data_IF_199916019578
#
_entry.id   IF_199916019578
#
_cell.length_a   1.000
_cell.length_b   1.000
_cell.length_c   1.000
_cell.angle_alpha   90.00
_cell.angle_beta   90.00
_cell.angle_gamma   90.00
#
_symmetry.space_group_name_H-M   'P 1'
#
loop_
_entity.id
_entity.type
_entity.pdbx_description
1 polymer ?
#
# COMPACT_ATOMS: atom_id res chain seq x y z
N UNK A 1 15.54 -8.44 -7.31
CA UNK A 1 14.40 -7.26 -7.60
C UNK A 1 12.96 -7.81 -7.62
N UNK A 2 12.02 -6.95 -7.10
CA UNK A 2 10.68 -7.76 -6.89
C UNK A 2 9.89 -6.89 -7.93
N UNK A 3 9.18 -8.02 -8.70
CA UNK A 3 8.00 -7.61 -10.05
C UNK A 3 6.72 -7.31 -9.50
N UNK A 4 6.53 -6.44 -9.45
CA UNK A 4 5.22 -5.48 -8.89
C UNK A 4 4.29 -5.48 -9.66
N UNK A 5 4.69 -5.07 -11.01
CA UNK A 5 3.77 -5.34 -12.58
C UNK A 5 2.80 -6.62 -12.29
N UNK A 6 3.77 -7.96 -12.02
CA UNK A 6 2.54 -8.47 -12.50
C UNK A 6 1.68 -9.20 -11.30
N UNK A 7 1.59 -8.23 -10.35
CA UNK A 7 0.48 -8.41 -9.41
C UNK A 7 -1.12 -7.77 -9.84
N UNK A 8 -2.02 -7.68 -9.97
CA UNK A 8 -3.03 -7.40 -10.29
C UNK A 8 -3.37 -6.04 -9.35
N UNK A 9 -4.15 -5.23 -9.13
CA UNK A 9 -4.87 -4.24 -8.05
C UNK A 9 -5.15 -5.15 -6.81
N UNK A 10 -5.64 -6.01 -6.65
CA UNK A 10 -6.83 -6.77 -5.87
C UNK A 10 -5.30 -7.61 -5.09
N UNK A 11 -4.20 -7.80 -5.69
CA UNK A 11 -3.52 -8.67 -5.05
C UNK A 11 -1.85 -8.06 -4.42
N UNK A 12 -1.93 -6.49 -5.33
CA UNK A 12 -1.27 -5.61 -4.49
C UNK A 12 -1.85 -5.17 -3.12
N UNK A 13 -3.23 -4.76 -3.22
CA UNK A 13 -3.72 -4.47 -2.01
C UNK A 13 -3.75 -5.97 -0.48
N UNK A 14 -4.05 -7.20 -1.27
CA UNK A 14 -3.50 -8.10 -0.45
C UNK A 14 -1.85 -8.38 0.50
N UNK A 15 -0.91 -7.62 -0.42
CA UNK A 15 0.49 -7.71 -0.52
C UNK A 15 0.48 -6.32 0.76
N UNK A 16 -0.05 -5.27 0.38
CA UNK A 16 -0.16 -4.26 1.68
C UNK A 16 -1.09 -4.61 2.63
N UNK A 17 -1.53 -5.09 2.32
CA UNK A 17 -3.05 -5.50 4.00
C UNK A 17 -1.55 -6.74 4.81
N UNK A 18 -1.04 -7.60 3.97
CA UNK A 18 -0.01 -8.56 4.94
C UNK A 18 1.31 -7.59 5.52
N UNK A 19 1.53 -6.59 4.64
CA UNK A 19 2.74 -5.80 5.79
C UNK A 19 2.18 -4.96 6.55
N UNK A 20 1.09 -4.17 6.74
CA UNK A 20 0.33 -3.07 7.63
C UNK A 20 0.53 -3.95 8.69
N UNK A 21 -0.68 -4.88 8.29
CA UNK A 21 -1.08 -5.55 9.52
C UNK A 21 0.73 -5.97 10.51
N UNK A 22 1.49 -6.80 10.01
CA UNK A 22 2.31 -7.00 10.62
C UNK A 22 3.40 -5.53 11.40
N UNK A 23 3.26 -4.53 10.41
CA UNK A 23 3.82 -3.08 10.98
C UNK A 23 3.25 -2.31 12.16
N UNK A 24 1.93 -3.28 12.30
CA UNK A 24 0.97 -1.92 13.04
C UNK A 24 1.02 -3.23 14.17
N UNK A 25 0.88 -4.51 13.76
CA UNK A 25 0.34 -5.51 14.58
C UNK A 25 -1.14 -5.58 15.11
N UNK A 26 -1.73 -4.88 14.02
CA UNK A 26 -3.23 -5.19 14.19
C UNK A 26 -3.87 -5.71 12.88
N UNK A 27 -5.18 -6.45 12.64
CA UNK A 27 -5.79 -7.04 11.79
C UNK A 27 -6.57 -5.76 10.98
N UNK A 28 -6.66 -6.09 9.53
CA UNK A 28 -6.88 -5.06 8.58
C UNK A 28 -8.41 -6.07 7.79
N UNK A 29 -9.18 -5.40 7.31
CA UNK A 29 -9.91 -5.81 6.57
C UNK A 29 -10.02 -5.25 5.05
N UNK A 30 -10.08 -6.42 4.02
CA UNK A 30 -10.10 -5.79 2.64
C UNK A 30 -11.14 -6.09 2.40
N UNK A 31 -11.76 -4.96 1.54
CA UNK A 31 -13.11 -4.92 1.21
C UNK A 31 -13.47 -5.16 -0.35
N UNK A 32 -14.77 -5.94 -0.64
CA UNK A 32 -15.05 -6.01 -2.23
C UNK A 32 -15.20 -4.69 -2.55
N UNK A 33 -15.02 -4.99 -4.36
CA UNK A 33 -14.60 -3.87 -4.91
C UNK A 33 -16.10 -3.41 -5.26
N UNK A 34 -16.30 -1.80 -4.88
CA UNK A 34 -17.96 -1.60 -4.99
C UNK A 34 -17.83 0.11 -5.37
N UNK A 35 -19.30 0.31 -4.07
CA UNK A 35 -19.28 1.95 -3.84
C UNK A 35 -18.83 1.66 -2.93
N UNK A 36 -17.25 2.22 -2.93
CA UNK A 36 -16.99 2.74 -1.99
C UNK A 36 -16.61 4.21 -0.86
N UNK A 37 -16.64 4.44 0.29
CA UNK A 37 -15.80 5.38 0.74
C UNK A 37 -14.72 6.04 0.15
N UNK A 38 -13.70 5.24 -0.43
CA UNK A 38 -12.37 5.49 -0.43
C UNK A 38 -12.13 4.83 0.70
N UNK A 39 -12.21 3.47 0.77
CA UNK A 39 -11.37 2.62 1.74
C UNK A 39 -10.82 1.45 1.16
N UNK A 40 -9.81 1.04 1.02
CA UNK A 40 -8.92 -0.15 0.34
C UNK A 40 -9.41 -0.57 1.82
N UNK A 41 -8.57 -0.74 3.03
CA UNK A 41 -8.25 -1.58 4.01
C UNK A 41 -9.01 -0.83 4.95
N UNK A 42 -9.07 -1.25 6.24
CA UNK A 42 -9.70 -0.38 7.33
C UNK A 42 -9.62 -1.41 8.70
N UNK A 43 -9.71 -1.04 9.61
CA UNK A 43 -10.22 -1.80 10.74
C UNK A 43 -11.31 -1.74 11.07
N UNK A 44 -11.84 -2.99 12.11
CA UNK A 44 -13.51 -3.11 12.17
C UNK A 44 -14.19 -2.50 12.96
N UNK A 45 -13.44 -1.24 13.09
CA UNK A 45 -14.20 -0.58 14.59
C UNK A 45 -15.54 0.54 13.84
N UNK A 46 -16.16 1.13 14.24
CA UNK A 46 -16.95 2.05 13.66
C UNK A 46 -17.43 3.39 14.58
N UNK A 47 -17.10 4.55 13.85
CA UNK A 47 -16.33 4.81 12.60
C UNK A 47 -14.84 4.01 12.92
N UNK A 48 -14.25 4.01 11.74
CA UNK A 48 -13.44 3.22 11.49
C UNK A 48 -12.20 4.35 12.28
N UNK A 49 -10.82 3.74 13.00
CA UNK A 49 -9.85 4.30 13.16
C UNK A 49 -8.39 4.73 12.46
N UNK A 50 -8.07 3.21 11.85
CA UNK A 50 -6.98 3.04 10.87
C UNK A 50 -7.75 2.76 9.21
N UNK A 51 -7.91 3.46 8.53
CA UNK A 51 -7.77 3.37 7.55
C UNK A 51 -6.98 3.27 5.90
N UNK A 52 -6.37 2.49 4.93
CA UNK A 52 -4.93 2.29 4.42
C UNK A 52 -5.99 2.59 3.04
N UNK A 53 -5.17 3.49 2.05
CA UNK A 53 -5.46 4.04 0.71
C UNK A 53 -4.36 3.27 0.08
N UNK A 54 -4.62 2.56 -1.10
CA UNK A 54 -3.58 1.70 -1.51
C UNK A 54 -3.39 2.25 -3.52
N UNK A 55 -2.69 2.70 -3.77
CA UNK A 55 -2.42 3.16 -4.93
C UNK A 55 -1.43 1.98 -5.90
N UNK A 56 -2.09 1.00 -7.04
CA UNK A 56 -0.85 0.41 -7.75
C UNK A 56 -0.36 1.03 -8.87
N UNK A 57 0.23 1.63 -8.74
CA UNK A 57 0.75 2.74 -9.80
C UNK A 57 1.96 3.24 -10.39
N UNK A 58 2.34 1.44 -10.65
CA UNK A 58 3.58 1.53 -11.47
C UNK A 58 4.40 2.39 -12.48
N UNK A 59 3.52 1.94 -13.86
CA UNK A 59 3.56 2.73 -14.93
C UNK A 59 3.17 4.38 -14.85
N UNK A 60 2.70 5.38 -14.05
CA UNK A 60 2.05 6.19 -14.14
C UNK A 60 2.81 7.15 -13.22
N UNK A 61 2.28 8.78 -13.66
CA UNK A 61 3.47 9.70 -13.54
C UNK A 61 2.63 9.88 -12.07
N UNK A 62 4.32 10.36 -11.30
CA UNK A 62 4.14 11.04 -9.83
C UNK A 62 2.59 12.12 -9.87
N UNK A 63 2.66 12.64 -10.64
CA UNK A 63 1.05 14.15 -11.66
C UNK A 63 0.16 12.95 -11.58
N UNK A 64 0.30 12.25 -11.73
CA UNK A 64 -1.35 10.98 -12.28
C UNK A 64 -1.68 10.85 -10.36
N UNK A 65 -0.31 10.04 -9.70
CA UNK A 65 -0.80 9.58 -8.64
C UNK A 65 -0.85 10.99 -7.57
N UNK A 66 -0.04 12.20 -7.40
CA UNK A 66 -0.56 13.41 -6.61
C UNK A 66 -2.37 13.46 -7.25
N UNK A 67 -3.01 13.78 -8.15
CA UNK A 67 -3.99 14.11 -8.79
C UNK A 67 -5.18 13.09 -8.23
N UNK A 68 -4.76 11.98 -8.30
CA UNK A 68 -5.93 10.89 -7.55
C UNK A 68 -5.91 10.98 -6.16
N UNK A 69 -4.58 11.39 -5.10
CA UNK A 69 -4.61 11.52 -4.00
C UNK A 69 -5.50 12.52 -3.52
N UNK A 70 -5.41 13.53 -4.30
CA UNK A 70 -5.85 14.68 -3.93
C UNK A 70 -7.52 14.30 -4.05
N UNK A 71 -7.77 13.92 -4.54
CA UNK A 71 -9.65 13.54 -4.92
C UNK A 71 -9.94 12.72 -3.53
N UNK A 72 -8.98 12.31 -2.47
CA UNK A 72 -9.05 11.73 -1.57
C UNK A 72 -9.38 12.00 -0.37
N UNK A 73 -9.07 13.53 -0.92
CA UNK A 73 -8.82 14.51 0.85
C UNK A 73 -10.00 14.89 1.18
N UNK A 74 -11.71 14.98 0.73
CA UNK A 74 -12.41 15.39 0.99
C UNK A 74 -13.28 14.01 1.66
N UNK A 75 -12.97 13.30 1.03
CA UNK A 75 -13.18 11.74 1.62
C UNK A 75 -13.07 11.06 2.91
N UNK A 76 -11.57 11.44 3.17
CA UNK A 76 -10.83 11.26 4.43
C UNK A 76 -11.48 12.13 5.78
N UNK A 77 -11.36 13.82 5.32
CA UNK A 77 -12.06 14.75 5.90
C UNK A 77 -13.73 14.10 6.52
N UNK A 78 -14.11 13.42 5.50
CA UNK A 78 -15.80 12.82 6.09
C UNK A 78 -15.78 11.81 6.76
N UNK A 79 -14.94 11.06 6.39
CA UNK A 79 -14.50 9.42 7.59
C UNK A 79 -13.45 10.11 9.02
N UNK A 80 -12.93 10.83 9.01
CA UNK A 80 -11.77 11.24 9.99
C UNK A 80 -11.27 10.26 10.63
N UNK A 81 -10.85 9.51 10.13
CA UNK A 81 -9.44 8.39 11.18
C UNK A 81 -8.88 8.97 12.01
N UNK A 82 -8.19 8.60 13.02
CA UNK A 82 -7.43 8.53 13.75
C UNK A 82 -6.41 8.55 12.84
N UNK A 83 -6.00 7.52 12.28
CA UNK A 83 -4.04 6.96 11.80
C UNK A 83 -4.80 6.84 10.04
N UNK A 84 -4.40 6.95 8.90
CA UNK A 84 -4.81 7.28 7.95
C UNK A 84 -3.01 6.81 7.59
N UNK A 85 -3.06 5.51 6.47
CA UNK A 85 -2.06 5.17 5.95
C UNK A 85 -2.38 5.00 3.95
N UNK A 86 -1.03 5.70 3.82
CA UNK A 86 -1.12 5.49 2.24
C UNK A 86 0.11 4.35 1.75
N UNK A 87 -0.61 3.46 0.84
CA UNK A 87 0.81 2.58 0.21
C UNK A 87 0.48 2.76 -1.24
N UNK A 88 1.83 2.65 -1.86
CA UNK A 88 1.98 3.47 -3.26
C UNK A 88 3.04 2.10 -4.16
N UNK A 89 2.95 1.67 -5.48
CA UNK A 89 3.98 0.64 -5.63
C UNK A 89 4.96 1.94 -6.51
N UNK A 90 4.88 2.64 -6.11
CA UNK A 90 6.43 4.30 -7.02
C UNK A 90 6.76 4.29 -5.98
N UNK A 91 8.00 4.13 -6.47
CA UNK A 91 9.36 4.93 -5.65
C UNK A 91 8.77 6.50 -5.56
N UNK A 92 8.89 7.14 -4.22
CA UNK A 92 8.60 8.82 -3.78
C UNK A 92 9.82 9.14 -3.70
N UNK A 93 10.12 10.70 -3.87
CA UNK A 93 11.12 11.49 -3.83
C UNK A 93 10.84 12.28 -2.57
N UNK A 94 11.97 12.31 -1.29
CA UNK A 94 11.63 13.33 -0.21
C UNK A 94 10.34 14.48 -0.63
N UNK A 95 10.64 15.16 -1.64
CA UNK A 95 9.54 15.84 -1.58
C UNK A 95 8.15 15.51 -2.20
N UNK A 96 8.52 14.44 -3.10
CA UNK A 96 6.63 13.68 -3.12
C UNK A 96 6.43 13.36 -1.88
N UNK A 97 7.35 12.51 -0.73
CA UNK A 97 6.27 12.16 0.15
C UNK A 97 5.72 13.67 1.21
N UNK A 98 6.65 14.59 1.40
CA UNK A 98 6.58 15.67 1.87
C UNK A 98 4.81 16.40 1.61
N UNK A 99 5.07 16.43 0.18
CA UNK A 99 3.60 17.30 -0.39
C UNK A 99 2.60 15.92 -0.36
N UNK A 100 2.40 14.92 -0.19
CA UNK A 100 1.47 13.88 0.11
C UNK A 100 1.52 14.05 1.87
N UNK A 101 2.18 14.14 2.42
CA UNK A 101 1.93 14.30 4.04
C UNK A 101 1.08 15.70 4.48
N UNK A 102 1.19 16.70 3.57
CA UNK A 102 0.52 17.54 3.39
C UNK A 102 -1.06 17.75 3.52
N UNK A 103 -1.42 16.89 2.61
CA UNK A 103 -2.82 16.81 2.47
C UNK A 103 -2.89 16.30 3.21
N UNK A 104 -2.56 15.20 4.20
CA UNK A 104 -3.27 14.45 5.18
C UNK A 104 -2.55 14.47 6.35
N UNK A 105 -1.99 15.40 6.82
CA UNK A 105 -0.99 15.46 7.78
C UNK A 105 -2.37 15.53 9.35
N UNK A 106 -3.58 15.71 9.30
CA UNK A 106 -4.17 15.88 10.37
C UNK A 106 -4.77 14.43 10.68
N UNK A 107 -4.20 13.77 10.28
CA UNK A 107 -4.68 11.98 9.96
C UNK A 107 -3.45 11.22 10.12
N UNK A 108 -2.35 11.48 9.81
CA UNK A 108 -0.99 11.11 9.84
C UNK A 108 -0.03 11.55 11.45
N UNK A 109 0.49 10.23 11.71
CA UNK A 109 1.48 10.70 12.89
C UNK A 109 3.13 10.92 12.44
N UNK A 110 3.14 10.62 11.08
CA UNK A 110 4.27 11.41 10.53
C UNK A 110 4.59 10.79 8.56
N UNK A 111 5.55 11.29 8.42
CA UNK A 111 5.87 10.38 6.84
C UNK A 111 5.73 9.26 6.84
N UNK A 112 5.85 8.40 8.27
CA UNK A 112 6.23 7.19 8.11
C UNK A 112 4.87 6.61 7.62
N UNK A 113 3.75 6.64 7.95
CA UNK A 113 2.57 6.73 7.12
C UNK A 113 2.10 6.66 6.02
N UNK A 114 3.00 7.01 4.85
CA UNK A 114 3.06 6.92 3.59
C UNK A 114 4.51 5.79 3.28
N UNK A 115 4.03 4.61 2.55
CA UNK A 115 4.83 3.58 2.22
C UNK A 115 4.96 3.28 0.84
N UNK A 116 6.37 3.61 0.69
CA UNK A 116 6.31 3.27 -1.21
C UNK A 116 6.70 1.92 -1.63
N UNK A 117 7.38 1.91 -2.62
CA UNK A 117 7.42 0.78 -3.04
C UNK A 117 9.36 0.41 -2.50
N UNK A 118 9.90 1.52 -2.31
CA UNK A 118 11.40 1.59 -1.60
C UNK A 118 11.26 0.57 -0.58
N UNK A 119 10.31 1.14 0.33
CA UNK A 119 9.69 1.03 2.03
C UNK A 119 9.33 -0.54 1.93
N UNK A 120 8.28 -0.51 0.56
CA UNK A 120 7.62 -2.24 1.31
C UNK A 120 9.01 -3.01 0.44
N UNK A 121 9.85 -2.73 -0.82
CA UNK A 121 11.09 -3.60 -0.63
C UNK A 121 11.71 -3.80 0.38
N UNK A 122 12.31 -2.79 1.14
CA UNK A 122 12.97 -2.96 2.48
C UNK A 122 12.61 -3.89 3.66
N UNK A 123 11.13 -4.05 3.58
CA UNK A 123 10.28 -4.68 4.56
C UNK A 123 10.62 -6.53 3.97
N UNK A 124 9.91 -7.00 2.38
CA UNK A 124 10.24 -7.64 1.91
C UNK A 124 11.50 -8.62 2.56
N UNK A 125 13.10 -7.84 2.14
CA UNK A 125 13.76 -8.49 2.18
C UNK A 125 14.29 -8.65 3.00
N UNK A 126 13.54 -8.28 4.55
CA UNK A 126 14.34 -8.71 6.05
C UNK A 126 13.76 -9.97 6.36
N UNK A 127 14.62 -11.07 6.59
CA UNK A 127 14.50 -12.46 6.80
C UNK A 127 13.56 -12.87 7.90
N UNK A 128 13.07 -11.81 8.72
CA UNK A 128 11.46 -12.43 9.52
C UNK A 128 10.46 -12.16 8.76
N UNK A 129 10.78 -11.55 7.45
CA UNK A 129 9.08 -11.53 6.71
C UNK A 129 9.40 -12.04 5.39
N UNK A 130 10.44 -13.16 5.45
CA UNK A 130 10.31 -13.94 4.00
C UNK A 130 8.81 -15.15 3.79
N UNK A 131 8.26 -15.26 5.09
CA UNK A 131 7.00 -15.83 4.83
C UNK A 131 5.81 -15.03 3.99
N UNK A 132 5.66 -13.93 4.50
CA UNK A 132 4.91 -13.11 2.85
C UNK A 132 5.60 -12.86 1.79
N UNK A 133 6.57 -12.62 2.03
CA UNK A 133 7.59 -12.97 0.50
C UNK A 133 6.96 -14.08 -0.35
N UNK A 134 6.95 -14.76 0.39
CA UNK A 134 7.05 -16.53 -0.35
C UNK A 134 5.20 -16.56 -0.89
N UNK A 135 4.68 -15.88 0.04
CA UNK A 135 3.19 -16.35 0.11
C UNK A 135 2.78 -15.22 -1.26
N UNK A 136 3.66 -14.13 -1.54
CA UNK A 136 3.34 -13.29 -2.61
C UNK A 136 4.27 -13.96 -3.73
N UNK A 137 4.40 -15.21 -4.47
CA UNK A 137 5.01 -15.64 -5.18
C UNK A 137 5.21 -14.74 -6.49
N UNK A 138 4.19 -14.05 -6.92
CA UNK A 138 4.58 -13.42 -8.34
C UNK A 138 5.08 -12.18 -8.17
N UNK A 139 5.81 -11.91 -6.86
CA UNK A 139 7.03 -10.87 -7.06
C UNK A 139 8.60 -11.66 -7.46
N UNK A 140 8.37 -12.88 -7.48
CA UNK A 140 10.15 -13.41 -7.53
C UNK A 140 10.01 -14.43 -8.67
N UNK A 141 8.79 -15.05 -8.71
CA UNK A 141 8.47 -15.96 -9.61
C UNK A 141 8.19 -15.68 -10.89
N UNK A 142 8.78 -15.01 -11.87
CA UNK A 142 8.39 -14.13 -12.92
C UNK A 142 9.14 -14.49 -14.29
N UNK A 143 10.16 -15.13 -14.37
CA UNK A 143 10.61 -16.02 -15.38
C UNK A 143 10.67 -17.12 -15.68
N UNK A 144 10.73 -17.41 -17.25
CA UNK A 144 10.53 -18.96 -17.61
C UNK A 144 11.49 -19.74 -17.34
N UNK A 145 12.51 -18.85 -17.35
CA UNK A 145 13.93 -19.69 -16.91
C UNK A 145 13.59 -19.99 -15.99
N UNK A 146 13.58 -19.23 -14.27
CA UNK A 146 13.93 -19.92 -13.27
C UNK A 146 12.64 -21.37 -13.52
N UNK A 147 11.25 -21.16 -14.04
CA UNK A 147 10.65 -22.07 -14.13
C UNK A 147 11.34 -23.48 -14.58
N UNK A 148 12.21 -23.23 -15.41
CA UNK A 148 13.06 -24.40 -16.23
C UNK A 148 14.02 -25.09 -15.49
N UNK A 149 14.50 -23.89 -14.77
CA UNK A 149 15.24 -25.05 -13.50
C UNK A 149 14.95 -25.73 -12.43
N UNK A 150 13.84 -25.39 -12.08
CA UNK A 150 13.14 -26.43 -10.87
C UNK A 150 12.35 -27.10 -11.55
N UNK A 151 12.87 -27.95 -12.42
CA UNK A 151 11.95 -29.13 -13.35
C UNK A 151 13.30 -29.70 -14.20
#
# INVERSE_FOLDING_TARGET
MFNYNDLSDFEFEELCKDIIERKLSMKLRIYTSGRDRGIDLSDDKIPHQTIVQIKHYMNSTYASLRTSLRNEIKKVEKLNPKNYYICVSKSLTEANIEEIYEMFSNYMDSTSNIIDLKEINSFLEKERNSDILRKHYKLWLHSTGILSELY
#
